data_IF_217767434500
#
_entry.id   IF_217767434500
#
_cell.length_a   1.000
_cell.length_b   1.000
_cell.length_c   1.000
_cell.angle_alpha   90.00
_cell.angle_beta   90.00
_cell.angle_gamma   90.00
#
_symmetry.space_group_name_H-M   'P 1'
#
loop_
_entity.id
_entity.type
_entity.pdbx_description
1 polymer ?
#
# COMPACT_ATOMS: atom_id res chain seq x y z
N UNK A 1 -23.70 18.36 18.11
CA UNK A 1 -24.66 18.31 17.22
C UNK A 1 -23.87 17.21 16.06
N UNK A 2 -25.12 16.22 15.73
CA UNK A 2 -24.95 15.11 14.96
C UNK A 2 -24.65 15.53 13.75
N UNK A 3 -23.84 14.28 12.86
CA UNK A 3 -23.87 13.98 11.21
C UNK A 3 -22.71 12.78 10.84
N UNK A 4 -22.81 11.52 11.37
CA UNK A 4 -23.13 10.23 10.67
C UNK A 4 -22.33 10.28 9.28
N UNK A 5 -20.95 9.04 9.34
CA UNK A 5 -20.68 8.11 8.11
C UNK A 5 -21.92 7.27 7.38
N UNK A 6 -21.58 6.75 5.96
CA UNK A 6 -22.31 5.97 5.48
C UNK A 6 -21.58 5.08 4.58
N UNK A 7 -21.84 3.45 4.25
CA UNK A 7 -21.28 2.87 3.60
C UNK A 7 -22.27 2.56 2.48
N UNK A 8 -21.45 1.58 1.43
CA UNK A 8 -22.16 0.41 0.11
C UNK A 8 -21.18 -0.78 0.00
N UNK A 9 -22.17 -1.69 -0.01
CA UNK A 9 -21.27 -3.06 -0.41
C UNK A 9 -21.98 -3.17 -1.82
N UNK A 10 -20.70 -4.25 -2.80
CA UNK A 10 -21.28 -4.09 -3.69
C UNK A 10 -20.69 -5.75 -4.31
N UNK A 11 -21.44 -6.24 -5.44
CA UNK A 11 -21.31 -7.76 -5.56
C UNK A 11 -21.63 -7.95 -7.15
N UNK A 12 -20.52 -8.52 -7.66
CA UNK A 12 -20.27 -8.47 -8.94
C UNK A 12 -21.18 -9.78 -9.95
N UNK A 13 -21.87 -9.50 -11.33
CA UNK A 13 -21.83 -10.65 -12.59
C UNK A 13 -23.97 -10.72 -12.35
N UNK A 14 -24.03 -10.32 -13.86
CA UNK A 14 -24.51 -11.26 -14.64
C UNK A 14 -25.15 -10.53 -15.89
N UNK A 15 -24.82 -10.98 -16.99
CA UNK A 15 -25.65 -10.32 -17.84
C UNK A 15 -25.01 -11.13 -19.24
N UNK A 16 -25.19 -12.31 -19.68
CA UNK A 16 -25.16 -12.86 -20.60
C UNK A 16 -25.64 -12.50 -21.87
N UNK A 17 -25.39 -12.73 -23.03
CA UNK A 17 -25.53 -12.03 -24.46
C UNK A 17 -27.12 -12.41 -25.21
N UNK A 18 -27.31 -11.72 -25.92
CA UNK A 18 -28.53 -11.42 -26.59
C UNK A 18 -28.60 -10.44 -27.41
N UNK A 19 -28.24 -10.88 -29.18
CA UNK A 19 -28.47 -10.53 -30.60
C UNK A 19 -29.06 -9.50 -30.43
N UNK A 20 -28.08 -7.83 -31.37
CA UNK A 20 -28.62 -6.84 -32.06
C UNK A 20 -29.68 -6.92 -33.11
N UNK A 21 -30.79 -6.38 -32.47
CA UNK A 21 -31.85 -5.53 -34.24
C UNK A 21 -31.50 -3.79 -34.18
N UNK A 22 -31.22 -3.95 -35.29
CA UNK A 22 -31.22 -2.27 -35.64
C UNK A 22 -32.96 -1.94 -36.11
N UNK A 23 -33.41 -0.44 -35.46
CA UNK A 23 -34.17 0.11 -36.61
C UNK A 23 -34.20 1.58 -36.04
N UNK A 24 -34.50 2.61 -36.93
CA UNK A 24 -35.03 3.64 -36.41
C UNK A 24 -34.28 4.66 -35.96
N UNK A 25 -33.25 5.73 -36.85
CA UNK A 25 -32.60 6.87 -36.88
C UNK A 25 -33.67 8.11 -36.21
N UNK A 26 -34.22 7.98 -34.88
CA UNK A 26 -34.77 9.18 -34.40
C UNK A 26 -33.79 9.93 -33.61
N UNK A 27 -33.76 11.37 -33.34
CA UNK A 27 -33.19 12.34 -33.18
C UNK A 27 -32.33 11.90 -31.79
N UNK A 28 -31.21 12.06 -31.80
CA UNK A 28 -29.93 11.51 -31.11
C UNK A 28 -30.19 12.65 -29.86
N UNK A 29 -30.92 12.54 -28.53
CA UNK A 29 -31.12 12.92 -27.35
C UNK A 29 -29.46 12.88 -26.49
N UNK A 30 -28.89 13.42 -26.77
CA UNK A 30 -27.49 13.37 -25.62
C UNK A 30 -27.93 12.36 -24.43
N UNK A 31 -27.55 10.93 -24.85
CA UNK A 31 -27.49 9.75 -23.72
C UNK A 31 -26.90 10.75 -22.61
N UNK A 32 -27.25 11.65 -21.36
CA UNK A 32 -26.22 11.94 -20.76
C UNK A 32 -26.27 10.84 -19.67
N UNK A 33 -24.81 10.61 -19.41
CA UNK A 33 -24.68 9.39 -18.51
C UNK A 33 -25.34 9.21 -17.45
N UNK A 34 -26.12 8.23 -16.65
CA UNK A 34 -26.36 8.33 -15.45
C UNK A 34 -25.30 8.84 -13.84
N UNK A 35 -25.15 9.92 -13.59
CA UNK A 35 -25.04 10.67 -12.89
C UNK A 35 -24.56 10.26 -11.31
N UNK A 36 -25.83 9.48 -11.08
CA UNK A 36 -26.60 9.03 -9.80
C UNK A 36 -27.31 7.42 -10.02
N UNK A 37 -27.32 7.09 -9.02
CA UNK A 37 -27.88 5.64 -8.75
C UNK A 37 -29.23 5.06 -9.34
N UNK A 38 -30.09 6.96 -8.77
CA UNK A 38 -31.39 6.90 -9.31
C UNK A 38 -31.66 7.17 -10.47
N UNK A 39 -30.19 7.66 -11.11
CA UNK A 39 -30.74 7.89 -12.58
C UNK A 39 -30.75 6.71 -13.09
N UNK A 40 -29.74 5.55 -12.61
CA UNK A 40 -29.78 3.89 -12.97
C UNK A 40 -31.12 3.49 -13.41
N UNK A 41 -31.82 3.95 -12.16
CA UNK A 41 -32.95 2.56 -12.12
C UNK A 41 -34.06 3.59 -12.47
N UNK A 42 -34.23 5.04 -12.89
CA UNK A 42 -35.08 5.37 -13.38
C UNK A 42 -34.88 4.91 -15.33
N UNK A 43 -33.80 5.17 -15.09
CA UNK A 43 -32.91 4.73 -16.92
C UNK A 43 -33.82 3.31 -17.33
N UNK A 44 -33.73 1.94 -16.54
CA UNK A 44 -33.82 0.68 -16.69
C UNK A 44 -35.17 0.10 -15.68
N UNK A 45 -36.07 1.54 -15.56
CA UNK A 45 -37.44 1.50 -15.19
C UNK A 45 -37.37 -0.07 -13.98
N UNK A 46 -36.29 0.15 -12.92
CA UNK A 46 -36.01 -0.73 -11.81
C UNK A 46 -36.30 -0.50 -10.70
N UNK A 47 -37.69 -1.45 -10.03
CA UNK A 47 -37.89 -1.34 -8.62
C UNK A 47 -37.41 0.11 -7.61
N UNK A 48 -37.28 0.97 -7.38
CA UNK A 48 -36.76 1.82 -6.45
C UNK A 48 -36.31 1.32 -5.11
N UNK A 49 -34.89 1.17 -4.92
CA UNK A 49 -34.39 0.59 -3.46
C UNK A 49 -35.06 1.15 -2.34
N UNK A 50 -36.03 0.39 -1.95
CA UNK A 50 -36.32 1.46 -0.46
C UNK A 50 -35.07 0.57 0.08
N UNK A 51 -33.99 1.47 -0.12
CA UNK A 51 -32.98 1.54 1.16
C UNK A 51 -33.52 1.84 2.19
N UNK A 52 -33.35 1.07 3.40
CA UNK A 52 -33.43 0.90 4.99
C UNK A 52 -32.33 1.59 4.87
N UNK A 53 -32.39 2.75 6.39
CA UNK A 53 -31.49 3.36 6.62
C UNK A 53 -30.55 1.93 7.16
N UNK A 54 -29.05 1.51 6.40
CA UNK A 54 -28.52 0.70 7.27
C UNK A 54 -28.28 0.88 8.66
N UNK A 55 -28.06 0.12 9.75
CA UNK A 55 -27.52 0.74 10.86
C UNK A 55 -25.81 1.41 10.83
N UNK A 56 -26.12 2.56 11.39
CA UNK A 56 -24.87 3.22 11.15
C UNK A 56 -23.68 2.78 12.67
N UNK A 57 -22.64 2.19 12.55
CA UNK A 57 -21.78 2.15 13.75
C UNK A 57 -20.61 3.33 13.44
N UNK A 58 -20.88 4.38 14.56
CA UNK A 58 -20.00 5.18 14.76
C UNK A 58 -18.87 4.73 15.57
N UNK A 59 -17.49 4.90 15.58
CA UNK A 59 -16.38 4.77 16.16
C UNK A 59 -15.12 5.65 16.37
N UNK A 60 -14.59 5.81 17.38
CA UNK A 60 -13.69 7.28 18.14
C UNK A 60 -12.65 6.45 18.06
N UNK A 61 -11.38 6.96 17.26
CA UNK A 61 -10.10 6.66 17.57
C UNK A 61 -9.19 7.78 17.71
N UNK A 62 -8.11 8.08 18.01
CA UNK A 62 -7.01 9.20 17.31
C UNK A 62 -6.18 9.44 16.20
N UNK A 63 -6.25 7.99 15.14
CA UNK A 63 -5.38 8.02 14.22
C UNK A 63 -6.69 6.89 13.74
N UNK A 64 -6.37 6.88 12.12
CA UNK A 64 -7.51 6.10 11.06
C UNK A 64 -6.19 5.73 9.86
N UNK A 65 -5.73 4.37 9.65
CA UNK A 65 -4.71 3.84 8.61
C UNK A 65 -5.79 3.34 7.86
N UNK A 66 -5.67 3.72 6.48
CA UNK A 66 -6.59 2.81 5.39
C UNK A 66 -5.22 2.04 4.58
N UNK A 67 -5.23 0.59 4.97
CA UNK A 67 -4.97 -0.17 4.01
C UNK A 67 -3.36 -0.98 5.20
N UNK A 68 -4.21 -2.43 4.83
CA UNK A 68 -3.48 -3.35 5.44
C UNK A 68 -2.22 -3.65 4.62
N UNK A 69 -1.51 -3.00 4.19
CA UNK A 69 -0.09 -3.45 3.54
C UNK A 69 1.31 -2.80 4.26
N UNK A 70 2.15 -3.20 3.44
CA UNK A 70 3.10 -2.82 4.43
C UNK A 70 3.45 -1.39 5.42
N UNK A 71 3.47 -0.27 4.46
CA UNK A 71 2.97 1.38 4.70
C UNK A 71 2.08 1.05 5.97
N UNK A 72 0.98 1.28 5.64
CA UNK A 72 -0.24 1.15 6.54
C UNK A 72 -0.13 0.18 8.16
N UNK A 73 0.53 -0.88 8.28
CA UNK A 73 1.24 -1.70 8.98
C UNK A 73 2.38 -1.38 9.85
N UNK A 74 3.29 -0.47 9.09
CA UNK A 74 4.41 0.31 9.75
C UNK A 74 3.62 1.27 10.12
N UNK A 75 3.01 2.04 9.70
CA UNK A 75 2.20 3.16 10.10
C UNK A 75 1.72 2.92 11.50
N UNK A 76 0.65 2.08 11.67
CA UNK A 76 0.02 1.25 12.74
C UNK A 76 0.62 1.09 13.64
N UNK A 77 1.85 0.21 13.54
CA UNK A 77 2.74 -0.02 14.58
C UNK A 77 3.50 1.13 15.29
N UNK A 78 3.89 2.14 14.56
CA UNK A 78 4.24 3.70 14.82
C UNK A 78 2.97 4.20 15.81
N UNK A 79 2.23 4.79 15.32
CA UNK A 79 0.93 4.95 16.19
C UNK A 79 1.01 4.44 17.63
N UNK A 80 0.83 3.16 17.28
CA UNK A 80 0.17 2.20 19.14
C UNK A 80 1.48 2.25 19.39
N UNK A 81 2.84 2.08 19.37
CA UNK A 81 3.96 2.46 19.99
C UNK A 81 4.26 3.68 20.59
N UNK A 82 3.54 4.67 20.08
CA UNK A 82 3.69 6.06 20.32
C UNK A 82 2.38 6.23 21.63
N UNK A 83 1.42 5.05 21.63
CA UNK A 83 0.68 5.27 22.67
C UNK A 83 -0.53 5.99 21.76
N UNK A 84 -1.04 5.79 20.84
CA UNK A 84 -2.26 6.84 20.24
C UNK A 84 -3.28 5.25 20.23
N UNK A 85 -4.63 5.29 20.29
CA UNK A 85 -5.46 4.34 19.76
C UNK A 85 -5.66 4.61 17.86
N UNK A 86 -5.30 3.72 17.52
CA UNK A 86 -5.24 3.44 15.63
C UNK A 86 -5.92 2.51 15.55
N UNK A 87 -6.95 2.91 14.55
CA UNK A 87 -7.88 1.85 14.13
C UNK A 87 -6.47 1.21 12.32
N UNK A 88 -6.79 0.24 12.17
CA UNK A 88 -5.99 -0.40 10.74
C UNK A 88 -7.22 -0.91 9.83
N UNK A 89 -7.70 0.18 9.02
CA UNK A 89 -9.12 -0.63 7.75
C UNK A 89 -8.48 -1.05 6.83
N UNK A 90 -8.85 -2.40 6.87
CA UNK A 90 -8.07 -3.09 5.39
C UNK A 90 -9.51 -3.85 4.53
N UNK A 91 -9.40 -3.31 3.01
CA UNK A 91 -10.56 -4.21 2.37
C UNK A 91 -9.99 -5.61 1.97
N UNK A 92 -8.45 -6.27 2.71
CA UNK A 92 -8.69 -7.52 2.14
C UNK A 92 -8.04 -8.34 3.85
N UNK A 93 -7.72 -9.51 4.56
CA UNK A 93 -6.80 -9.68 5.06
C UNK A 93 -5.48 -8.77 5.00
N UNK A 94 -4.73 -8.21 6.42
CA UNK A 94 -3.56 -7.62 5.81
C UNK A 94 -2.70 -8.25 5.22
N UNK A 95 -1.91 -9.64 5.46
CA UNK A 95 -0.95 -10.85 4.48
C UNK A 95 -1.40 -10.97 3.19
N UNK A 96 -2.87 -10.92 2.28
CA UNK A 96 -3.27 -10.95 1.48
C UNK A 96 -3.20 -9.65 0.45
N UNK A 97 -2.59 -8.38 1.52
CA UNK A 97 -1.86 -7.30 0.86
C UNK A 97 -1.02 -7.62 -0.28
N UNK A 98 -0.76 -6.54 -1.75
CA UNK A 98 0.01 -6.79 -2.57
C UNK A 98 1.18 -6.50 -2.54
N UNK A 99 1.96 -5.86 -1.09
CA UNK A 99 3.32 -6.17 -0.37
C UNK A 99 3.73 -7.60 -0.71
N UNK A 100 2.85 -8.31 -0.51
CA UNK A 100 3.44 -9.85 -0.67
C UNK A 100 3.96 -10.39 -1.46
N UNK A 101 3.55 -9.94 -2.48
CA UNK A 101 4.42 -10.24 -3.91
C UNK A 101 5.49 -9.90 -4.28
N UNK A 102 6.26 -8.59 -3.48
CA UNK A 102 7.41 -8.50 -3.30
C UNK A 102 8.42 -9.41 -3.36
N UNK A 103 9.37 -9.30 -4.38
CA UNK A 103 10.34 -10.26 -4.43
C UNK A 103 12.20 -9.78 -3.76
N UNK A 104 12.15 -8.89 -5.00
CA UNK A 104 13.78 -8.26 -5.21
C UNK A 104 14.56 -8.07 -3.98
N UNK A 105 13.77 -7.18 -3.06
CA UNK A 105 14.47 -6.58 -1.57
C UNK A 105 13.86 -5.54 -1.52
N UNK A 106 14.52 -4.94 -0.26
CA UNK A 106 14.18 -3.82 0.09
C UNK A 106 15.94 -3.04 0.10
N UNK A 107 16.39 -1.40 -0.55
CA UNK A 107 17.85 -0.64 -0.79
C UNK A 107 17.54 -0.17 0.72
N UNK A 108 19.30 -0.38 0.93
CA UNK A 108 19.65 0.21 2.14
C UNK A 108 21.30 0.39 1.99
N UNK A 109 22.12 1.57 2.10
CA UNK A 109 23.66 1.81 1.96
C UNK A 109 23.89 0.98 3.67
N UNK A 110 23.90 -0.41 3.94
CA UNK A 110 24.48 -0.98 4.81
C UNK A 110 26.02 -0.93 5.15
N UNK A 111 26.23 -1.32 3.54
CA UNK A 111 27.61 -1.57 4.04
C UNK A 111 27.76 -2.94 4.10
N UNK A 112 27.03 -3.77 3.80
CA UNK A 112 27.80 -5.28 4.46
C UNK A 112 28.44 -6.59 3.22
N UNK A 113 27.88 -5.98 1.99
CA UNK A 113 28.82 -7.16 0.80
C UNK A 113 30.00 -5.95 0.33
N UNK A 114 30.13 -4.61 0.15
CA UNK A 114 31.29 -3.46 0.20
C UNK A 114 30.85 -2.28 0.54
N UNK A 115 32.04 -1.71 1.35
CA UNK A 115 31.58 -0.14 1.53
C UNK A 115 30.71 0.54 0.50
N UNK A 116 29.49 1.15 0.81
CA UNK A 116 28.15 2.18 0.36
C UNK A 116 28.39 3.26 0.97
N UNK A 117 27.59 4.08 0.59
CA UNK A 117 27.16 5.66 1.24
C UNK A 117 25.83 5.71 0.37
N UNK A 118 24.76 6.31 1.78
CA UNK A 118 23.45 6.52 1.65
C UNK A 118 23.32 7.68 -0.19
N UNK A 119 24.36 8.43 0.14
CA UNK A 119 24.46 9.74 -0.72
C UNK A 119 24.84 9.48 -2.28
N UNK A 120 25.30 8.15 -2.20
CA UNK A 120 25.44 6.94 -4.00
C UNK A 120 23.78 6.58 -4.05
N UNK A 121 23.63 5.72 -3.00
CA UNK A 121 22.08 5.50 -3.01
C UNK A 121 20.98 6.45 -3.49
N UNK A 122 21.15 7.96 -3.20
CA UNK A 122 20.49 9.32 -3.28
C UNK A 122 20.63 9.24 -4.60
N UNK A 123 21.80 10.03 -5.29
CA UNK A 123 22.40 10.08 -6.69
C UNK A 123 21.47 8.98 -7.25
N UNK A 124 21.50 7.78 -7.11
CA UNK A 124 21.00 6.47 -8.14
C UNK A 124 19.78 6.98 -7.90
N UNK A 125 18.67 7.29 -7.06
CA UNK A 125 17.77 7.77 -7.14
C UNK A 125 17.20 8.93 -7.82
N UNK A 126 17.79 9.67 -7.74
CA UNK A 126 17.34 11.12 -8.08
C UNK A 126 17.56 10.30 -9.66
N UNK A 127 19.24 10.46 -10.23
CA UNK A 127 19.02 9.84 -11.45
C UNK A 127 18.12 9.02 -12.29
N UNK A 128 17.80 7.91 -11.51
CA UNK A 128 16.38 7.32 -11.53
C UNK A 128 14.94 7.74 -11.94
N UNK A 129 15.18 8.72 -10.72
CA UNK A 129 13.59 9.29 -11.45
C UNK A 129 13.29 10.38 -12.46
N UNK A 130 14.50 10.18 -13.27
CA UNK A 130 15.04 11.41 -14.28
C UNK A 130 14.75 13.08 -13.98
N UNK A 131 15.16 12.70 -12.87
CA UNK A 131 15.25 14.21 -11.94
C UNK A 131 13.44 14.86 -11.77
N UNK A 132 12.64 14.28 -11.72
CA UNK A 132 11.29 14.73 -11.52
C UNK A 132 10.97 14.06 -9.87
N UNK A 133 12.09 13.81 -9.27
CA UNK A 133 11.87 13.12 -8.35
C UNK A 133 12.15 14.21 -6.81
N UNK A 134 10.85 14.51 -5.83
CA UNK A 134 11.80 15.81 -4.89
C UNK A 134 12.74 15.52 -4.26
N UNK A 135 14.13 16.06 -3.91
CA UNK A 135 15.27 15.47 -3.74
C UNK A 135 15.15 15.76 -2.30
N UNK A 136 14.05 16.05 -1.45
CA UNK A 136 14.47 16.54 0.10
C UNK A 136 13.54 14.98 0.62
N UNK A 137 13.15 14.82 -0.17
CA UNK A 137 11.95 13.16 0.00
C UNK A 137 13.22 12.11 -0.41
N UNK A 138 13.42 11.93 -1.23
CA UNK A 138 14.65 10.90 -1.62
C UNK A 138 15.55 11.41 -0.97
N UNK A 139 16.03 12.05 -0.14
CA UNK A 139 17.77 12.33 1.16
C UNK A 139 16.56 12.07 1.93
N UNK A 140 15.61 12.34 2.58
CA UNK A 140 14.85 11.41 3.88
C UNK A 140 14.66 9.87 3.29
N UNK A 141 14.75 9.59 2.43
CA UNK A 141 14.10 8.76 2.29
C UNK A 141 15.89 7.57 2.30
N UNK A 142 16.58 7.85 1.29
CA UNK A 142 17.75 6.81 1.54
C UNK A 142 18.81 7.37 2.14
N UNK A 143 18.81 8.45 3.44
CA UNK A 143 19.41 8.31 4.65
C UNK A 143 19.05 7.54 5.42
N UNK A 144 17.50 7.31 5.77
CA UNK A 144 16.87 6.51 6.96
C UNK A 144 16.23 5.12 6.43
N UNK A 145 16.92 4.92 4.69
CA UNK A 145 17.17 3.44 4.61
C UNK A 145 17.71 2.31 5.97
N UNK A 146 19.11 2.68 6.09
CA UNK A 146 19.92 1.82 6.84
C UNK A 146 19.08 1.36 8.35
N UNK A 147 18.49 2.33 8.72
CA UNK A 147 18.24 2.62 10.09
C UNK A 147 16.70 1.57 9.96
N UNK A 148 16.07 1.58 8.67
CA UNK A 148 14.91 1.52 8.39
C UNK A 148 14.75 -0.12 8.11
N UNK A 149 15.70 -0.37 7.97
CA UNK A 149 16.10 -2.49 7.42
C UNK A 149 16.80 -2.83 8.82
N UNK A 150 17.47 -2.13 9.64
CA UNK A 150 17.55 -2.57 10.44
C UNK A 150 16.42 -3.08 11.61
N UNK A 151 15.91 -1.61 11.48
CA UNK A 151 14.27 -2.19 12.89
C UNK A 151 13.99 -3.53 12.08
N UNK A 152 13.17 -3.27 10.66
CA UNK A 152 12.68 -4.56 10.09
C UNK A 152 13.36 -5.72 10.47
N UNK A 153 15.11 -5.65 10.64
CA UNK A 153 15.45 -6.82 11.68
C UNK A 153 15.17 -7.29 12.84
N UNK A 154 15.44 -6.25 13.46
CA UNK A 154 14.98 -6.95 14.77
C UNK A 154 13.54 -6.80 15.20
N UNK A 155 12.41 -6.68 14.11
CA UNK A 155 10.75 -7.05 14.40
C UNK A 155 10.77 -8.33 13.99
N UNK A 156 12.15 -9.07 13.79
CA UNK A 156 12.43 -10.75 13.00
C UNK A 156 12.21 -10.70 11.86
N UNK A 157 12.48 -9.43 10.57
CA UNK A 157 12.39 -9.93 9.24
C UNK A 157 13.74 -11.40 9.05
N UNK A 158 13.55 -12.34 8.52
CA UNK A 158 14.24 -13.19 8.17
C UNK A 158 15.25 -13.07 6.76
N UNK A 159 16.11 -12.12 6.97
CA UNK A 159 16.73 -11.72 5.85
C UNK A 159 17.66 -12.59 5.68
N UNK A 160 18.22 -12.88 4.37
CA UNK A 160 19.35 -13.47 4.16
C UNK A 160 21.03 -13.29 4.87
N UNK A 161 21.78 -14.04 4.79
CA UNK A 161 22.78 -14.05 5.68
C UNK A 161 24.08 -13.86 4.59
N UNK A 162 25.09 -13.35 4.64
CA UNK A 162 26.45 -13.57 4.56
C UNK A 162 27.13 -14.17 5.73
N UNK A 163 28.18 -14.84 4.94
CA UNK A 163 29.18 -15.91 6.06
C UNK A 163 29.69 -15.09 7.35
N UNK A 164 29.56 -13.82 7.60
CA UNK A 164 29.57 -13.16 8.67
C UNK A 164 28.56 -13.03 9.53
N UNK A 165 27.43 -13.74 9.23
CA UNK A 165 26.55 -13.67 10.00
C UNK A 165 25.70 -11.78 9.73
N UNK A 166 25.54 -11.09 8.88
CA UNK A 166 25.38 -10.12 8.46
C UNK A 166 23.87 -9.92 7.32
N UNK A 167 23.39 -9.26 7.09
CA UNK A 167 21.97 -9.18 6.12
C UNK A 167 22.94 -9.19 5.06
N UNK A 168 22.28 -10.12 4.53
CA UNK A 168 22.66 -9.79 2.62
C UNK A 168 22.19 -9.25 1.48
N UNK A 169 23.05 -8.45 0.86
CA UNK A 169 22.55 -7.98 -0.15
C UNK A 169 22.79 -8.46 -1.51
N UNK A 170 22.18 -8.16 -2.30
CA UNK A 170 22.50 -7.81 -3.68
C UNK A 170 22.46 -7.04 -4.72
N UNK A 171 23.05 -7.38 -5.98
CA UNK A 171 22.55 -6.47 -7.14
C UNK A 171 21.56 -6.20 -7.16
N UNK A 172 20.98 -4.96 -8.18
CA UNK A 172 19.81 -4.54 -8.53
C UNK A 172 19.88 -3.47 -10.05
N UNK A 173 18.72 -3.33 -10.43
CA UNK A 173 19.01 -2.60 -11.77
C UNK A 173 19.35 -1.04 -11.05
N UNK A 174 20.16 -0.13 -11.84
CA UNK A 174 20.24 1.23 -11.94
C UNK A 174 21.05 1.67 -10.50
N UNK A 175 21.88 0.46 -9.70
CA UNK A 175 22.61 0.79 -8.54
C UNK A 175 23.93 1.09 -8.65
N UNK A 176 24.70 2.10 -8.16
CA UNK A 176 26.19 2.37 -8.18
C UNK A 176 26.64 2.61 -7.48
N UNK A 177 27.77 2.47 -7.55
CA UNK A 177 28.73 3.32 -6.46
C UNK A 177 29.80 4.39 -6.87
N UNK A 178 30.41 5.24 -6.02
CA UNK A 178 30.61 6.55 -6.32
C UNK A 178 29.83 7.35 -7.62
N UNK A 179 28.55 7.50 -6.84
CA UNK A 179 27.92 8.63 -7.48
C UNK A 179 27.93 8.24 -8.89
N UNK A 180 27.81 6.77 -9.27
CA UNK A 180 27.44 6.26 -11.06
C UNK A 180 28.89 5.67 -11.57
N UNK A 181 30.27 5.85 -11.14
CA UNK A 181 31.52 6.25 -11.46
C UNK A 181 32.44 5.01 -10.59
N UNK A 182 32.03 4.06 -9.93
CA UNK A 182 32.09 3.13 -9.04
C UNK A 182 32.03 1.29 -9.65
N UNK A 183 31.37 1.57 -10.51
CA UNK A 183 30.79 0.28 -11.13
C UNK A 183 29.31 -0.20 -10.36
N UNK A 184 28.87 -1.19 -10.50
CA UNK A 184 27.64 -2.06 -9.58
C UNK A 184 28.04 -2.41 -8.27
N UNK A 185 26.61 -1.77 -7.50
CA UNK A 185 26.64 -1.36 -6.15
C UNK A 185 25.21 -2.71 -5.47
N UNK A 186 25.72 -3.55 -4.53
CA UNK A 186 24.98 -4.45 -3.88
C UNK A 186 23.91 -3.86 -2.98
N UNK A 187 23.20 -3.41 -2.88
CA UNK A 187 22.83 -2.57 -1.78
C UNK A 187 21.27 -3.28 -1.13
N UNK A 188 20.67 -4.04 -2.54
CA UNK A 188 18.87 -4.45 -1.78
C UNK A 188 19.34 -5.63 -1.44
N UNK A 189 18.91 -5.38 0.01
CA UNK A 189 18.49 -6.40 1.06
C UNK A 189 17.57 -7.22 1.09
N UNK A 190 17.94 -8.53 1.27
CA UNK A 190 17.04 -9.68 0.60
C UNK A 190 16.67 -11.03 1.47
N UNK A 191 15.64 -11.48 1.76
CA UNK A 191 14.93 -13.04 2.34
C UNK A 191 15.02 -13.76 0.95
N UNK A 192 16.17 -14.46 0.26
CA UNK A 192 16.11 -14.92 -0.60
C UNK A 192 14.82 -14.27 -2.06
N UNK A 193 14.10 -14.68 -2.59
CA UNK A 193 13.14 -13.89 -3.71
C UNK A 193 11.65 -13.45 -2.83
N UNK A 194 11.58 -13.86 -1.59
CA UNK A 194 10.09 -13.60 -0.82
C UNK A 194 10.16 -12.67 -0.04
N UNK A 195 11.23 -11.74 -0.22
CA UNK A 195 11.33 -10.22 0.77
C UNK A 195 9.72 -9.65 1.38
N UNK A 196 9.05 -9.46 0.11
CA UNK A 196 7.71 -8.75 0.46
C UNK A 196 7.14 -10.05 1.45
N UNK A 197 6.75 -11.12 1.18
CA UNK A 197 6.65 -11.93 1.89
C UNK A 197 6.67 -12.00 3.56
N UNK A 198 8.58 -11.88 3.38
CA UNK A 198 8.79 -11.58 4.66
C UNK A 198 8.52 -10.84 5.96
N UNK A 199 8.77 -9.23 4.97
CA UNK A 199 8.08 -8.28 5.52
C UNK A 199 7.13 -8.26 6.13
N UNK A 200 6.19 -8.45 4.97
CA UNK A 200 4.27 -8.28 5.14
C UNK A 200 4.08 -8.94 6.62
N UNK A 201 4.19 -10.38 6.88
CA UNK A 201 3.92 -11.00 7.71
C UNK A 201 4.69 -11.01 9.23
N UNK A 202 5.88 -10.45 9.21
CA UNK A 202 6.90 -9.95 10.00
C UNK A 202 5.79 -8.65 10.76
N UNK A 203 5.50 -7.57 9.79
CA UNK A 203 5.24 -6.20 10.26
C UNK A 203 3.58 -6.35 10.66
N UNK A 204 2.78 -7.34 9.95
CA UNK A 204 1.20 -7.99 10.80
C UNK A 204 1.68 -8.42 12.28
N UNK A 205 2.61 -9.79 12.61
CA UNK A 205 2.76 -10.30 13.46
C UNK A 205 2.92 -8.92 15.11
N UNK A 206 3.87 -8.29 14.02
CA UNK A 206 4.51 -6.97 15.29
C UNK A 206 3.30 -5.98 15.29
N UNK A 207 2.46 -5.68 14.75
CA UNK A 207 1.22 -4.86 14.79
C UNK A 207 0.13 -5.08 15.32
N UNK A 208 0.19 -6.30 15.58
CA UNK A 208 -1.10 -7.15 16.27
C UNK A 208 -0.42 -7.37 18.07
N UNK A 209 1.02 -7.60 18.35
CA UNK A 209 1.66 -7.28 19.53
C UNK A 209 1.85 -5.80 19.86
N UNK A 210 1.53 -4.62 19.31
CA UNK A 210 1.46 -3.38 19.46
C UNK A 210 0.04 -2.92 19.45
N UNK A 211 -0.96 -3.86 19.91
CA UNK A 211 -2.14 -3.70 19.99
C UNK A 211 -2.92 -2.77 19.17
N UNK A 212 -2.75 -2.76 17.98
CA UNK A 212 -3.16 -2.17 16.71
C UNK A 212 -4.84 -3.10 16.59
N UNK A 213 -5.58 -1.82 16.35
CA UNK A 213 -7.39 -2.49 16.51
C UNK A 213 -7.24 -2.71 15.02
N UNK A 214 -8.19 -3.63 14.11
CA UNK A 214 -8.31 -4.31 13.05
C UNK A 214 -9.33 -3.92 12.57
N UNK A 215 -9.69 -3.17 11.63
CA UNK A 215 -11.17 -4.03 10.72
C UNK A 215 -11.04 -4.45 9.76
N UNK A 216 -10.94 -5.73 9.75
CA UNK A 216 -10.37 -6.62 8.41
C UNK A 216 -11.92 -6.81 7.60
N UNK A 217 -11.47 -6.57 6.05
CA UNK A 217 -12.80 -7.09 5.28
C UNK A 217 -13.69 -5.62 5.29
N UNK A 218 -13.21 -4.29 5.26
CA UNK A 218 -14.14 -3.12 5.67
C UNK A 218 -13.79 -2.30 4.16
N UNK A 219 -14.44 -2.05 3.82
CA UNK A 219 -14.59 -1.12 2.32
C UNK A 219 -14.40 0.30 2.66
N UNK A 220 -13.56 1.16 2.78
CA UNK A 220 -13.73 2.79 2.80
C UNK A 220 -14.42 3.27 1.19
N UNK A 221 -15.34 3.99 1.62
CA UNK A 221 -16.39 4.50 0.35
C UNK A 221 -15.53 6.03 0.53
N UNK A 222 -15.44 6.75 1.24
CA UNK A 222 -15.06 8.11 0.88
C UNK A 222 -14.87 8.73 2.69
N UNK A 223 -14.30 9.75 2.31
CA UNK A 223 -13.14 10.75 3.33
C UNK A 223 -14.75 11.71 4.09
N UNK A 224 -14.65 11.93 5.47
CA UNK A 224 -15.47 12.97 5.70
C UNK A 224 -15.08 14.31 6.07
N UNK A 225 -15.03 14.96 5.55
CA UNK A 225 -14.35 16.54 5.33
C UNK A 225 -15.37 17.26 5.94
#
# INVERSE_FOLDING_TARGET
>A
MLRTVRYRRGLSSLFGSRGLRSSAVGRSKELQQPKTLQDIHDLLDLPKPKVRAYPMLDHTFDALVVGGGGAGLRASIGFAEAGYEVACISKLFPTRSHTVAAQGGINAALGNMEKDDWRWHMYDTVKGSDWLGDQDAIHYMCKEAPDAVKELEAYGVPFSRTEDGKIYQRAFGGQSLEFGKGGQAHRCAAAADRTGHAILHTLYKTAVNAQATFFIEYFVVDLIM
#
